data_IF_422721562888
#
_entry.id   IF_422721562888
#
_cell.length_a   1.000
_cell.length_b   1.000
_cell.length_c   1.000
_cell.angle_alpha   90.00
_cell.angle_beta   90.00
_cell.angle_gamma   90.00
#
_symmetry.space_group_name_H-M   'P 1'
#
loop_
_entity.id
_entity.type
_entity.pdbx_description
1 polymer ?
#
# COMPACT_ATOMS: atom_id res chain seq x y z
N UNK A 1 5.72 -5.76 6.85
CA UNK A 1 4.34 -5.31 7.84
C UNK A 1 3.62 -5.94 6.93
N UNK A 2 3.01 -5.54 5.54
CA UNK A 2 2.29 -5.76 4.33
C UNK A 2 2.30 -6.87 4.24
N UNK A 3 3.54 -7.79 3.67
CA UNK A 3 3.55 -9.37 3.76
C UNK A 3 3.04 -10.43 4.97
N UNK A 4 3.38 -10.14 6.48
CA UNK A 4 3.15 -10.15 7.55
C UNK A 4 1.29 -10.43 7.91
N UNK A 5 0.72 -9.15 7.23
CA UNK A 5 -0.24 -8.80 7.35
C UNK A 5 -1.20 -9.74 5.78
N UNK A 6 -0.66 -10.04 4.97
CA UNK A 6 -1.76 -10.14 4.01
C UNK A 6 -1.06 -11.85 3.21
N UNK A 7 -0.29 -12.40 4.16
CA UNK A 7 0.74 -13.47 3.88
C UNK A 7 0.84 -14.14 3.00
N UNK A 8 1.11 -12.95 2.13
CA UNK A 8 1.63 -12.77 0.30
C UNK A 8 2.44 -11.66 0.41
N UNK A 9 4.01 -12.09 -0.50
CA UNK A 9 5.06 -11.15 -0.95
C UNK A 9 4.03 -10.09 -1.79
N UNK A 10 4.66 -8.65 -1.70
CA UNK A 10 4.10 -7.03 -2.18
C UNK A 10 4.29 -7.29 -3.82
N UNK A 11 3.55 -7.52 -4.17
CA UNK A 11 3.20 -7.37 -5.38
C UNK A 11 3.56 -9.10 -6.35
N UNK A 12 3.27 -9.73 -6.08
CA UNK A 12 3.71 -11.20 -6.40
C UNK A 12 2.76 -11.30 -7.36
N UNK A 13 1.93 -10.63 -7.87
CA UNK A 13 1.27 -11.22 -9.33
C UNK A 13 1.69 -10.04 -10.33
N UNK A 14 2.72 -9.39 -9.96
CA UNK A 14 3.32 -8.31 -10.62
C UNK A 14 4.68 -8.23 -11.99
N UNK A 15 5.04 -8.07 -12.64
CA UNK A 15 6.43 -8.60 -13.23
C UNK A 15 6.96 -7.46 -12.53
N UNK A 16 7.87 -7.70 -12.35
CA UNK A 16 9.30 -6.74 -11.32
C UNK A 16 9.84 -6.04 -12.41
N UNK A 17 9.39 -5.20 -12.81
CA UNK A 17 10.19 -3.92 -14.12
C UNK A 17 9.68 -2.74 -14.04
N UNK A 18 10.34 -1.88 -14.90
CA UNK A 18 10.37 -0.93 -14.91
C UNK A 18 8.31 -0.03 -15.40
N UNK A 19 7.81 -1.32 -15.10
CA UNK A 19 6.60 -0.45 -15.01
C UNK A 19 5.61 -0.91 -13.50
N UNK A 20 6.27 -1.92 -12.95
CA UNK A 20 6.07 -2.11 -11.20
C UNK A 20 6.71 -0.33 -11.18
N UNK A 21 8.06 -0.55 -11.18
CA UNK A 21 8.78 0.92 -10.52
C UNK A 21 8.03 1.97 -10.76
N UNK A 22 7.50 2.21 -12.25
CA UNK A 22 6.85 3.15 -12.27
C UNK A 22 5.48 4.03 -11.48
N UNK A 23 5.14 2.80 -11.12
CA UNK A 23 3.79 2.76 -10.30
C UNK A 23 3.87 3.03 -9.19
N UNK A 24 4.68 2.26 -8.43
CA UNK A 24 5.20 2.59 -6.89
C UNK A 24 5.87 4.18 -7.23
N UNK A 25 6.19 4.79 -7.87
CA UNK A 25 6.76 6.09 -7.81
C UNK A 25 5.50 6.93 -8.40
N UNK A 26 4.03 6.59 -8.41
CA UNK A 26 3.26 7.21 -8.58
C UNK A 26 2.02 6.50 -7.59
N UNK A 27 3.00 6.15 -6.25
CA UNK A 27 2.00 6.00 -5.53
C UNK A 27 1.51 4.57 -4.63
N UNK A 28 2.05 3.34 -5.96
CA UNK A 28 1.10 2.40 -5.68
C UNK A 28 1.75 1.84 -4.58
N UNK A 29 0.84 0.70 -3.61
CA UNK A 29 1.29 0.67 -1.81
C UNK A 29 1.00 -0.66 -1.80
N UNK A 30 1.82 -2.01 -1.30
CA UNK A 30 1.06 -3.31 -1.04
C UNK A 30 -0.17 -2.99 -0.35
N UNK A 31 -0.92 -3.53 -0.48
CA UNK A 31 -2.31 -4.08 0.04
C UNK A 31 -2.38 -4.80 1.23
N UNK A 32 -3.08 -4.76 2.28
CA UNK A 32 -3.08 -5.55 3.90
C UNK A 32 -4.03 -6.45 4.07
N UNK A 33 -3.77 -7.60 4.40
CA UNK A 33 -4.75 -8.58 4.32
C UNK A 33 -6.27 -8.11 5.50
N UNK A 34 -7.45 -9.17 5.42
CA UNK A 34 -8.15 -8.48 6.27
C UNK A 34 -8.26 -8.55 7.91
N UNK A 35 -8.56 -7.84 8.06
CA UNK A 35 -8.72 -7.79 9.69
C UNK A 35 -7.49 -7.38 10.14
N UNK A 36 -6.71 -6.39 9.53
CA UNK A 36 -5.42 -5.58 9.94
C UNK A 36 -5.73 -4.80 10.47
N UNK A 37 -5.03 -4.42 11.71
CA UNK A 37 -5.17 -3.04 12.92
C UNK A 37 -4.78 -1.81 11.94
N UNK A 38 -6.13 -0.94 11.80
CA UNK A 38 -5.79 0.39 11.49
C UNK A 38 -4.95 1.19 11.97
N UNK A 39 -3.96 1.35 13.74
CA UNK A 39 -2.77 1.44 13.57
C UNK A 39 -1.58 1.22 12.89
N UNK A 40 -2.17 -0.41 13.15
CA UNK A 40 -1.16 -0.99 11.73
C UNK A 40 -0.62 -0.49 10.46
N UNK A 41 -1.73 -0.46 9.83
CA UNK A 41 -1.62 0.06 8.46
C UNK A 41 -1.10 2.07 8.24
N UNK A 42 -1.38 2.02 9.82
CA UNK A 42 -1.15 3.52 9.75
C UNK A 42 0.70 3.72 9.83
N UNK A 43 1.11 3.09 10.15
CA UNK A 43 2.60 2.92 11.03
C UNK A 43 3.21 1.86 9.61
N UNK A 44 2.85 1.35 9.10
CA UNK A 44 2.67 0.84 7.83
C UNK A 44 2.98 1.44 6.67
N UNK A 45 1.85 2.80 6.56
CA UNK A 45 1.76 3.77 5.68
C UNK A 45 2.92 4.76 5.56
N UNK A 46 2.92 5.35 7.01
CA UNK A 46 4.41 5.89 7.76
C UNK A 46 5.40 5.62 7.20
N UNK A 47 6.09 4.37 7.10
CA UNK A 47 7.21 3.49 6.88
C UNK A 47 7.61 4.02 5.12
N UNK A 48 6.26 3.51 4.66
CA UNK A 48 6.16 3.71 2.87
C UNK A 48 6.02 4.81 2.61
N UNK A 49 5.70 6.19 3.11
CA UNK A 49 5.85 7.64 2.80
C UNK A 49 6.82 7.73 1.49
N UNK A 50 6.93 8.74 0.50
CA UNK A 50 7.41 8.90 -0.71
C UNK A 50 8.55 10.12 -0.01
N UNK A 51 8.08 10.98 1.03
CA UNK A 51 9.23 11.94 1.81
C UNK A 51 10.01 10.95 2.56
N UNK A 52 11.61 10.49 2.39
CA UNK A 52 12.26 9.38 3.43
C UNK A 52 12.30 10.12 4.60
N UNK A 53 12.14 12.06 4.67
CA UNK A 53 12.05 12.50 6.19
C UNK A 53 10.96 12.28 7.00
N UNK A 54 9.95 11.75 6.37
CA UNK A 54 9.09 11.66 7.42
C UNK A 54 8.50 10.20 7.71
N UNK A 55 9.37 9.37 6.91
CA UNK A 55 9.27 7.22 7.86
C UNK A 55 10.49 7.66 8.90
N UNK A 56 9.78 7.16 10.08
CA UNK A 56 10.03 6.36 10.97
C UNK A 56 11.40 6.62 11.23
N UNK A 57 12.28 6.48 12.41
CA UNK A 57 13.35 6.04 11.91
C UNK A 57 13.62 4.25 12.87
N UNK A 58 14.30 3.59 12.33
CA UNK A 58 14.22 2.49 13.17
C UNK A 58 14.23 2.24 15.05
N UNK A 59 14.67 3.24 15.53
CA UNK A 59 14.75 3.17 16.78
C UNK A 59 13.31 3.62 17.08
N UNK A 60 12.60 4.34 16.26
CA UNK A 60 11.41 4.93 17.16
C UNK A 60 10.37 3.41 16.52
N UNK A 61 10.49 2.97 15.87
CA UNK A 61 9.91 1.54 15.35
C UNK A 61 10.42 0.54 16.46
N UNK A 62 11.19 0.28 16.63
CA UNK A 62 11.73 -0.30 17.93
C UNK A 62 10.72 -0.31 19.70
N UNK A 63 11.02 1.36 19.63
CA UNK A 63 9.85 1.87 20.87
C UNK A 63 8.45 1.54 20.45
N UNK A 64 7.79 1.49 19.43
CA UNK A 64 6.63 1.41 19.00
C UNK A 64 6.07 -0.34 19.44
N UNK A 65 6.98 -1.28 18.30
CA UNK A 65 6.49 -2.56 18.55
C UNK A 65 6.68 -3.06 20.08
N UNK A 66 7.94 -2.37 20.82
CA UNK A 66 8.20 -2.94 22.39
C UNK A 66 7.02 -2.93 23.01
N UNK A 67 6.16 -1.21 22.94
CA UNK A 67 5.19 -1.04 23.39
C UNK A 67 3.69 -1.83 23.14
N UNK A 68 3.88 -2.21 21.56
CA UNK A 68 2.78 -3.15 21.25
C UNK A 68 2.68 -4.57 22.07
N UNK A 69 3.85 -4.82 21.91
CA UNK A 69 4.31 -6.36 22.42
C UNK A 69 4.04 -6.35 23.96
N UNK A 70 4.25 -5.35 24.82
CA UNK A 70 3.95 -5.37 26.28
C UNK A 70 2.76 -5.13 26.33
N UNK A 71 1.75 -4.29 25.63
CA UNK A 71 0.54 -4.43 25.64
C UNK A 71 0.06 -5.28 25.19
N UNK A 72 -0.11 -6.31 24.63
CA UNK A 72 -0.32 -7.72 24.12
C UNK A 72 -0.40 -8.45 25.22
N UNK A 73 0.81 -8.62 26.25
CA UNK A 73 1.35 -9.38 26.91
C UNK A 73 -0.05 -8.55 28.53
N UNK A 74 -0.77 -7.19 28.55
CA UNK A 74 -1.17 -7.12 29.61
C UNK A 74 -0.58 -6.15 30.53
N UNK A 75 0.94 -5.76 29.96
CA UNK A 75 1.72 -4.96 31.41
C UNK A 75 1.36 -3.50 31.23
N UNK A 76 0.65 -3.31 29.88
CA UNK A 76 0.24 -1.58 29.24
C UNK A 76 -0.92 -1.49 29.47
N UNK A 77 -1.67 -2.25 29.80
CA UNK A 77 -3.57 -1.75 29.59
C UNK A 77 -4.04 -0.19 29.68
N UNK A 78 -3.45 -0.05 30.64
CA UNK A 78 -3.74 1.49 30.75
C UNK A 78 -2.92 2.85 30.50
N UNK A 79 -1.95 2.04 30.26
CA UNK A 79 -0.70 3.18 29.60
C UNK A 79 -0.86 3.59 28.26
N UNK A 80 -1.25 4.93 27.81
CA UNK A 80 -1.26 5.03 26.75
C UNK A 80 -0.11 6.05 26.12
N UNK A 81 0.40 5.58 25.30
CA UNK A 81 1.44 5.86 24.09
C UNK A 81 1.25 6.18 22.75
N UNK A 82 1.71 6.93 21.50
CA UNK A 82 1.72 6.69 20.14
C UNK A 82 0.11 7.36 19.75
N UNK A 83 -0.22 7.86 20.24
CA UNK A 83 -1.95 7.54 20.44
C UNK A 83 -2.91 6.75 20.58
N UNK A 84 -1.81 5.63 21.27
CA UNK A 84 -3.17 4.35 21.82
C UNK A 84 -3.33 4.00 22.93
N UNK A 85 -4.16 3.19 23.60
CA UNK A 85 -4.04 3.02 24.61
C UNK A 85 -3.86 1.22 24.56
N UNK A 86 -3.07 0.74 25.60
CA UNK A 86 -2.59 -0.78 25.72
C UNK A 86 -3.47 -1.78 25.40
N UNK A 87 -4.51 -1.67 26.26
CA UNK A 87 -6.04 -2.64 26.06
C UNK A 87 -6.52 -1.96 24.49
N UNK A 88 -6.58 -0.84 23.97
CA UNK A 88 -6.90 -1.10 22.78
C UNK A 88 -6.22 -1.94 21.23
N UNK A 89 -4.79 -1.63 21.54
CA UNK A 89 -4.03 -2.07 20.81
C UNK A 89 -4.00 -4.26 21.03
N UNK A 90 -3.64 -4.49 22.63
CA UNK A 90 -4.30 -5.50 22.61
C UNK A 90 -5.78 -6.17 22.07
N UNK A 91 -6.57 -5.43 22.25
CA UNK A 91 -8.10 -5.51 21.56
C UNK A 91 -8.34 -6.24 20.22
N UNK A 92 -7.84 -5.08 19.82
CA UNK A 92 -7.59 -5.16 18.27
C UNK A 92 -6.35 -6.18 16.97
N UNK A 93 -5.56 -6.52 18.27
CA UNK A 93 -4.74 -7.98 17.85
C UNK A 93 -5.13 -9.22 17.86
N UNK A 94 -6.37 -9.01 18.88
CA UNK A 94 -6.82 -10.26 19.52
C UNK A 94 -8.28 -10.71 18.30
N UNK A 95 -8.41 -9.59 17.78
CA UNK A 95 -9.86 -9.50 16.93
C UNK A 95 -8.62 -10.04 15.62
N UNK A 96 -7.92 -9.17 15.02
CA UNK A 96 -6.79 -9.70 13.65
C UNK A 96 -6.47 -11.26 13.85
N UNK A 97 -6.30 -11.91 14.97
CA UNK A 97 -6.12 -12.68 15.61
C UNK A 97 -7.08 -14.24 15.21
N UNK A 98 -8.44 -13.81 15.10
CA UNK A 98 -9.52 -14.41 14.43
C UNK A 98 -9.38 -14.68 12.78
N UNK A 99 -9.17 -13.81 12.46
CA UNK A 99 -8.75 -13.76 10.95
C UNK A 99 -8.08 -14.75 10.19
N UNK A 100 -6.69 -14.78 10.57
CA UNK A 100 -5.51 -15.73 10.68
C UNK A 100 -6.05 -16.90 10.23
N UNK A 101 -6.40 -17.49 10.20
CA UNK A 101 -6.87 -18.69 9.76
C UNK A 101 -7.76 -19.01 8.10
N UNK A 102 -8.05 -17.23 7.89
CA UNK A 102 -9.00 -17.06 6.95
C UNK A 102 -8.39 -16.29 5.85
N UNK A 103 -7.22 -15.82 6.14
CA UNK A 103 -6.00 -15.71 5.31
C UNK A 103 -5.67 -16.35 4.20
N UNK A 104 -5.53 -16.16 3.16
CA UNK A 104 -4.85 -17.27 2.16
C UNK A 104 -4.23 -16.44 2.00
N UNK A 105 -2.48 -17.49 2.10
CA UNK A 105 -1.15 -17.36 1.92
C UNK A 105 -0.96 -18.09 0.34
N UNK A 106 -2.01 -19.18 0.05
CA UNK A 106 -1.54 -19.11 -1.49
C UNK A 106 -1.51 -18.07 -2.22
N UNK A 107 -0.59 -18.28 -3.44
CA UNK A 107 -0.53 -17.12 -4.15
C UNK A 107 0.10 -17.78 -5.55
N UNK A 108 -0.38 -16.64 -6.91
CA UNK A 108 -0.03 -17.57 -8.04
C UNK A 108 1.17 -16.34 -8.32
N UNK A 109 2.18 -16.51 -8.60
CA UNK A 109 3.42 -15.89 -8.57
C UNK A 109 3.55 -15.60 -10.11
N UNK A 110 4.02 -14.25 -10.54
CA UNK A 110 4.46 -14.26 -11.74
C UNK A 110 5.60 -14.63 -11.89
N UNK A 111 6.01 -15.03 -13.23
CA UNK A 111 7.11 -15.59 -12.80
C UNK A 111 8.53 -14.81 -13.39
N UNK A 112 8.13 -13.47 -13.49
CA UNK A 112 9.50 -12.38 -14.03
C UNK A 112 9.08 -12.18 -12.62
N UNK A 113 8.53 -12.19 -11.42
CA UNK A 113 8.70 -11.39 -9.85
C UNK A 113 9.64 -11.87 -9.32
N UNK A 114 10.55 -10.75 -9.24
CA UNK A 114 12.06 -10.83 -8.21
C UNK A 114 12.08 -10.61 -7.26
N UNK A 115 12.33 -11.69 -6.06
CA UNK A 115 12.37 -11.03 -4.41
C UNK A 115 13.65 -11.28 -4.32
N UNK A 116 14.50 -11.72 -5.33
CA UNK A 116 16.38 -11.58 -4.58
C UNK A 116 16.89 -10.31 -5.25
N UNK A 117 17.58 -9.57 -4.29
CA UNK A 117 18.75 -8.82 -5.51
C UNK A 117 19.11 -8.64 -6.29
N UNK A 118 18.99 -7.33 -7.22
CA UNK A 118 19.49 -6.90 -8.69
C UNK A 118 19.55 -5.84 -8.63
N UNK A 119 20.96 -5.28 -9.53
CA UNK A 119 20.59 -4.00 -10.15
C UNK A 119 19.16 -3.58 -11.08
N UNK A 120 19.11 -2.28 -10.28
CA UNK A 120 18.24 -1.81 -11.09
C UNK A 120 18.90 -1.02 -12.07
N UNK A 121 18.37 -1.17 -13.44
CA UNK A 121 18.86 -0.47 -14.01
C UNK A 121 17.92 0.70 -14.94
N UNK A 122 17.10 1.11 -14.51
CA UNK A 122 16.28 2.46 -15.45
C UNK A 122 15.77 3.65 -14.16
N UNK A 123 17.02 3.83 -13.20
CA UNK A 123 16.83 5.05 -11.70
C UNK A 123 16.59 6.53 -12.83
N UNK A 124 17.62 6.34 -13.89
CA UNK A 124 17.32 7.47 -14.46
C UNK A 124 15.69 7.60 -15.18
N UNK A 125 15.13 6.51 -15.29
CA UNK A 125 13.71 7.10 -16.21
C UNK A 125 12.32 7.12 -14.93
N UNK A 126 13.04 6.89 -13.73
CA UNK A 126 12.01 7.51 -12.49
C UNK A 126 11.63 8.82 -12.56
N UNK A 127 10.54 8.91 -11.94
CA UNK A 127 9.87 10.14 -11.50
C UNK A 127 10.55 10.25 -9.70
N UNK A 128 10.23 11.49 -9.94
CA UNK A 128 10.10 11.78 -7.76
C UNK A 128 9.15 10.84 -7.27
N UNK A 129 9.35 10.10 -5.91
CA UNK A 129 8.02 9.45 -5.83
C UNK A 129 7.17 10.00 -5.28
N UNK A 130 5.70 9.94 -5.41
CA UNK A 130 4.66 10.59 -4.80
C UNK A 130 3.70 9.62 -3.76
N UNK A 131 3.06 10.47 -2.57
CA UNK A 131 2.39 9.56 -2.27
C UNK A 131 0.71 9.60 -2.49
N UNK A 132 -0.04 8.12 -2.65
CA UNK A 132 -1.25 7.88 -2.82
C UNK A 132 -1.94 8.95 -1.93
N UNK A 133 -3.54 8.90 -2.37
CA UNK A 133 -4.27 9.38 -1.76
C UNK A 133 -4.74 8.46 -0.70
N UNK A 134 -4.36 7.08 -0.14
CA UNK A 134 -4.68 6.19 0.81
C UNK A 134 -3.19 6.87 1.75
N UNK A 135 -1.93 7.16 1.15
CA UNK A 135 -0.90 6.78 2.55
C UNK A 135 -1.29 8.65 2.64
N UNK A 136 -1.90 9.45 2.36
CA UNK A 136 -1.90 10.73 2.70
C UNK A 136 -3.48 11.28 3.63
N UNK A 137 -4.17 10.41 3.84
CA UNK A 137 -5.40 10.01 4.58
C UNK A 137 -4.82 9.94 5.76
N UNK A 138 -4.06 8.40 6.16
CA UNK A 138 -3.66 7.72 6.41
C UNK A 138 -2.61 8.58 7.84
N UNK A 139 -2.28 9.60 6.82
CA UNK A 139 -0.62 10.22 7.16
C UNK A 139 -1.27 11.80 7.90
N UNK A 140 -2.64 12.34 7.20
CA UNK A 140 -3.10 13.52 7.85
C UNK A 140 -3.86 13.28 8.73
N UNK A 141 -4.41 11.72 9.05
CA UNK A 141 -5.72 11.45 10.40
C UNK A 141 -6.93 12.04 9.67
N UNK A 142 -7.17 12.46 8.00
CA UNK A 142 -8.51 12.35 7.56
C UNK A 142 -8.43 10.89 7.16
N UNK A 143 -9.42 10.58 8.14
CA UNK A 143 -10.04 8.62 8.42
C UNK A 143 -10.58 8.79 6.89
N UNK A 144 -10.51 8.01 5.92
CA UNK A 144 -11.17 7.59 4.35
C UNK A 144 -11.80 6.25 4.97
N UNK A 145 -13.33 6.81 4.42
CA UNK A 145 -14.39 5.52 4.52
C UNK A 145 -13.59 4.57 3.70
N UNK A 146 -13.22 3.15 3.79
CA UNK A 146 -12.41 2.21 3.31
C UNK A 146 -13.29 2.14 1.87
N UNK A 147 -14.96 2.41 1.68
CA UNK A 147 -15.44 1.78 0.42
C UNK A 147 -15.08 3.16 -1.14
N UNK A 148 -14.40 3.71 -0.44
CA UNK A 148 -14.51 5.35 -1.14
C UNK A 148 -12.86 4.82 -2.55
N UNK A 149 -12.16 4.22 -2.08
CA UNK A 149 -10.68 3.90 -2.55
C UNK A 149 -10.94 2.82 -4.04
N UNK A 150 -11.30 2.45 -3.97
CA UNK A 150 -12.05 1.00 -5.20
C UNK A 150 -12.72 1.73 -5.77
N UNK A 151 -13.51 3.04 -6.31
CA UNK A 151 -14.22 3.90 -7.16
C UNK A 151 -13.06 4.81 -7.48
N UNK A 152 -11.83 5.16 -6.80
CA UNK A 152 -10.93 6.37 -7.42
C UNK A 152 -9.67 5.75 -7.72
N UNK A 153 -9.52 4.49 -7.76
CA UNK A 153 -8.68 3.67 -8.69
C UNK A 153 -9.35 3.45 -9.87
N UNK A 154 -10.45 2.83 -9.89
CA UNK A 154 -11.44 2.24 -11.07
C UNK A 154 -11.92 3.60 -12.38
N UNK A 155 -11.95 4.51 -11.65
CA UNK A 155 -12.10 5.67 -12.31
C UNK A 155 -10.76 6.40 -13.04
N UNK A 156 -9.59 6.21 -12.27
CA UNK A 156 -8.56 6.76 -12.76
C UNK A 156 -7.92 5.67 -13.90
N UNK A 157 -8.63 4.65 -13.75
CA UNK A 157 -7.90 3.78 -15.37
C UNK A 157 -8.88 4.18 -16.35
N UNK A 158 -9.96 4.59 -16.06
CA UNK A 158 -11.03 4.60 -17.30
C UNK A 158 -10.56 5.61 -17.92
N UNK A 159 -10.38 6.84 -17.45
CA UNK A 159 -9.67 8.35 -17.69
C UNK A 159 -8.30 7.83 -18.50
N UNK A 160 -7.96 6.85 -18.73
CA UNK A 160 -6.30 6.43 -19.79
C UNK A 160 -6.49 5.33 -20.86
N UNK A 161 -7.68 5.63 -20.90
CA UNK A 161 -8.29 4.52 -21.66
C UNK A 161 -8.48 4.76 -23.62
N UNK A 162 -8.98 5.99 -23.70
CA UNK A 162 -9.31 7.12 -24.95
C UNK A 162 -8.27 7.88 -25.14
N UNK A 163 -7.42 7.02 -26.58
CA UNK A 163 -6.53 7.59 -27.41
C UNK A 163 -7.54 7.22 -28.43
N UNK A 164 -7.97 8.38 -28.88
CA UNK A 164 -8.73 8.23 -30.18
C UNK A 164 -8.15 8.81 -31.53
N UNK A 165 -7.89 7.00 -31.98
CA UNK A 165 -7.05 6.84 -33.53
C UNK A 165 -8.00 7.51 -34.95
N UNK A 166 -7.98 9.07 -34.75
CA UNK A 166 -8.76 9.09 -36.13
C UNK A 166 -8.02 9.08 -36.69
N UNK A 167 -7.88 7.77 -37.68
CA UNK A 167 -8.13 7.77 -39.41
C UNK A 167 -8.84 6.90 -40.11
N UNK A 168 -9.50 7.56 -41.12
CA UNK A 168 -10.17 7.09 -42.47
C UNK A 168 -10.63 8.29 -42.67
N UNK A 169 -10.19 8.56 -44.12
CA UNK A 169 -10.84 8.72 -45.47
C UNK A 169 -11.98 8.87 -45.71
N UNK A 170 -12.56 10.36 -46.00
CA UNK A 170 -13.47 10.14 -47.17
C UNK A 170 -12.90 10.75 -48.62
N UNK A 171 -13.30 10.20 -49.73
CA UNK A 171 -13.31 10.74 -51.24
C UNK A 171 -14.31 10.90 -51.67
N UNK A 172 -14.67 12.09 -51.64
CA UNK A 172 -15.83 12.45 -53.34
C UNK A 172 -15.88 13.78 -53.17
N UNK A 173 -15.67 13.68 -54.64
CA UNK A 173 -16.66 14.99 -55.70
C UNK A 173 -17.27 16.07 -54.99
N UNK A 174 -16.99 17.32 -55.66
CA UNK A 174 -18.18 17.96 -56.44
C UNK A 174 -17.65 19.12 -57.43
N UNK A 175 -17.74 18.49 -58.61
CA UNK A 175 -17.31 19.70 -60.04
C UNK A 175 -18.69 20.55 -60.04
N UNK A 176 -18.06 21.50 -60.25
CA UNK A 176 -18.21 23.21 -61.36
C UNK A 176 -17.48 23.81 -60.60
#
# INVERSE_FOLDING_TARGET
MAELSSGKPPFYNKKHDLSLALAICNGLRPEFGKGTPEFYKKLAYKCMNANPNERPAAEELRKIFGFWDASYDGEKDEVEQYGYKGKEIKAAFKEADKEIPNISTSYEKNSDAVYTSRAFTFSNLLPKPVNSSIITSYVNNEVCDSQLIDLEVSNSIQLRGTIDIDDESNVDDLVN
#
